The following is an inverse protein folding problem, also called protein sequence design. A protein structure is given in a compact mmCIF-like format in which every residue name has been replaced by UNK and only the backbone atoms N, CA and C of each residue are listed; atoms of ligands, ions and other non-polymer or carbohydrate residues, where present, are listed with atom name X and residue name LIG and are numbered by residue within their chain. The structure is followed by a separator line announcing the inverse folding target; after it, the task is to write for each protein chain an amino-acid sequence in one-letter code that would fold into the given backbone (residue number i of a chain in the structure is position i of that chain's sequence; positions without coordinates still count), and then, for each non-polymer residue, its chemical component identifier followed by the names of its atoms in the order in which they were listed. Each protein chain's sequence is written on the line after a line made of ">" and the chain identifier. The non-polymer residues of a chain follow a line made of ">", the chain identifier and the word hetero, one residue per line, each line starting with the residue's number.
data_IF_833124644615
#
_entry.id   IF_833124644615
#
_cell.length_a   1.000
_cell.length_b   1.000
_cell.length_c   1.000
_cell.angle_alpha   90.00
_cell.angle_beta   90.00
_cell.angle_gamma   90.00
#
_symmetry.space_group_name_H-M   'P 1'
#
loop_
_entity.id
_entity.type
_entity.pdbx_description
1 polymer ?
#
# COMPACT_ATOMS: atom_id res chain seq x y z
N UNK A 1 -22.36 19.33 22.27
CA UNK A 1 -21.46 19.08 23.04
C UNK A 1 -20.59 18.83 21.34
N UNK A 2 -19.68 19.45 21.13
CA UNK A 2 -18.71 19.84 19.60
C UNK A 2 -18.18 18.41 19.84
N UNK A 3 -18.31 17.17 19.15
CA UNK A 3 -17.44 16.10 19.06
C UNK A 3 -16.70 16.92 17.89
N UNK A 4 -15.62 16.96 18.73
CA UNK A 4 -13.85 17.35 18.05
C UNK A 4 -13.74 16.13 17.51
N UNK A 5 -13.49 15.95 15.88
CA UNK A 5 -12.93 14.53 15.53
C UNK A 5 -11.87 14.87 16.10
N UNK A 6 -11.32 14.26 16.62
CA UNK A 6 -9.64 13.99 16.55
C UNK A 6 -9.43 12.87 15.77
N UNK A 7 -8.73 13.39 14.90
CA UNK A 7 -8.33 12.42 13.49
C UNK A 7 -6.97 11.51 14.04
N UNK A 8 -7.20 10.27 14.45
CA UNK A 8 -6.88 9.04 14.91
C UNK A 8 -5.52 8.65 13.78
N UNK A 9 -4.16 9.68 13.80
CA UNK A 9 -3.43 9.55 12.85
C UNK A 9 -3.23 8.30 13.20
N UNK A 10 -2.75 7.10 14.38
CA UNK A 10 -2.34 6.14 14.40
C UNK A 10 -3.34 5.14 13.60
N UNK A 11 -4.02 5.56 13.61
CA UNK A 11 -5.38 4.56 12.63
C UNK A 11 -4.92 4.48 11.42
N UNK A 12 -4.80 5.39 11.08
CA UNK A 12 -4.71 5.92 9.21
C UNK A 12 -2.97 5.03 9.16
N UNK A 13 -1.96 5.96 9.73
CA UNK A 13 -1.03 5.00 9.33
C UNK A 13 -0.71 3.34 9.49
N UNK A 14 -1.22 2.79 10.10
CA UNK A 14 -1.42 1.69 10.44
C UNK A 14 -2.90 0.98 8.87
N UNK A 15 -3.60 1.61 9.12
CA UNK A 15 -4.62 1.37 7.74
C UNK A 15 -3.34 1.17 6.18
N UNK A 16 -3.18 2.11 5.94
CA UNK A 16 -2.02 2.61 5.06
C UNK A 16 -1.11 1.39 4.67
N UNK A 17 -0.20 1.39 5.73
CA UNK A 17 1.30 0.36 5.64
C UNK A 17 0.05 -0.98 5.69
N UNK A 18 -0.99 -1.28 6.12
CA UNK A 18 -1.54 -2.58 5.72
C UNK A 18 -1.65 -2.76 4.34
N UNK A 19 -2.50 -1.21 3.88
CA UNK A 19 -2.79 -1.59 2.17
C UNK A 19 -1.90 -1.65 1.56
N UNK A 20 -0.47 -0.70 1.80
CA UNK A 20 0.62 -1.04 1.23
C UNK A 20 1.00 -2.39 0.89
N UNK A 21 1.46 -2.85 1.86
CA UNK A 21 1.57 -4.50 2.75
C UNK A 21 0.59 -5.26 1.82
N UNK A 22 -0.29 -5.26 1.27
CA UNK A 22 -1.47 -5.94 0.89
C UNK A 22 -1.39 -5.81 -0.64
N UNK A 23 -0.74 -5.05 -1.28
CA UNK A 23 -0.63 -4.50 -2.95
C UNK A 23 0.78 -4.80 -3.03
N UNK A 24 1.11 -5.03 -2.03
CA UNK A 24 2.78 -5.64 -2.29
C UNK A 24 2.75 -6.95 -2.49
N UNK A 25 2.29 -7.61 -1.87
CA UNK A 25 1.97 -9.38 -1.55
C UNK A 25 1.15 -9.66 -2.83
N UNK A 26 0.15 -9.06 -3.28
CA UNK A 26 -0.42 -9.45 -4.52
C UNK A 26 0.48 -8.97 -5.98
N UNK A 27 1.60 -8.15 -5.81
CA UNK A 27 1.85 -7.80 -7.12
C UNK A 27 2.48 -9.18 -7.15
N UNK A 28 3.97 -9.30 -5.92
CA UNK A 28 4.52 -10.38 -6.01
C UNK A 28 4.30 -11.37 -6.38
N UNK A 29 2.75 -12.01 -5.43
CA UNK A 29 2.40 -13.56 -5.36
C UNK A 29 1.96 -13.50 -6.73
N UNK A 30 1.21 -12.55 -7.35
CA UNK A 30 0.63 -12.54 -8.66
C UNK A 30 1.40 -12.37 -9.87
N UNK A 31 2.60 -11.84 -9.84
CA UNK A 31 3.81 -11.94 -11.00
C UNK A 31 4.51 -13.16 -10.56
N UNK A 32 4.81 -13.72 -9.56
CA UNK A 32 5.58 -15.24 -9.43
C UNK A 32 4.36 -16.23 -10.10
N UNK A 33 2.92 -16.09 -9.80
CA UNK A 33 1.88 -17.29 -10.03
C UNK A 33 1.58 -17.32 -11.45
N UNK A 34 1.48 -16.24 -12.23
CA UNK A 34 1.50 -15.49 -13.23
C UNK A 34 2.40 -16.19 -14.16
N UNK A 35 3.62 -16.42 -13.79
CA UNK A 35 4.73 -16.67 -14.70
C UNK A 35 5.31 -17.69 -14.89
N UNK A 36 4.38 -18.67 -13.32
CA UNK A 36 4.53 -20.25 -13.16
C UNK A 36 3.52 -20.86 -13.45
N UNK A 37 2.19 -20.29 -13.87
CA UNK A 37 1.12 -20.99 -14.37
C UNK A 37 0.42 -20.75 -15.70
N UNK A 38 0.49 -19.25 -15.97
CA UNK A 38 -0.24 -18.89 -17.16
C UNK A 38 0.74 -17.91 -18.27
N UNK A 39 1.80 -18.81 -18.76
CA UNK A 39 3.26 -18.31 -19.96
C UNK A 39 2.16 -18.69 -21.06
N UNK A 40 2.08 -17.72 -22.13
CA UNK A 40 2.55 -16.62 -21.79
C UNK A 40 1.50 -15.47 -21.63
N UNK A 41 2.05 -14.43 -20.05
CA UNK A 41 1.36 -13.86 -19.36
C UNK A 41 1.30 -11.96 -20.14
N UNK A 42 0.44 -11.85 -20.17
CA UNK A 42 -0.29 -10.93 -21.13
C UNK A 42 0.85 -9.61 -20.62
N UNK A 43 1.39 -8.65 -21.44
CA UNK A 43 1.69 -7.45 -21.24
C UNK A 43 1.55 -6.35 -20.02
N UNK A 44 0.17 -6.56 -20.00
CA UNK A 44 -0.65 -5.61 -19.23
C UNK A 44 -0.77 -6.25 -17.98
N UNK A 45 -1.24 -7.45 -17.71
CA UNK A 45 -0.81 -8.05 -16.70
C UNK A 45 0.17 -7.84 -15.76
N UNK A 46 0.97 -8.09 -16.32
CA UNK A 46 2.31 -8.07 -15.73
C UNK A 46 2.88 -6.51 -15.21
N UNK A 47 2.48 -5.71 -16.09
CA UNK A 47 1.84 -4.20 -15.49
C UNK A 47 1.46 -3.90 -14.46
N UNK A 48 0.87 -4.54 -13.99
CA UNK A 48 -0.73 -4.48 -13.33
C UNK A 48 0.48 -4.53 -11.63
N UNK A 49 0.78 -5.79 -12.04
CA UNK A 49 1.38 -6.91 -10.88
C UNK A 49 2.76 -5.80 -10.27
N UNK A 50 3.40 -5.45 -11.33
CA UNK A 50 5.34 -4.96 -11.09
C UNK A 50 4.02 -3.39 -10.45
N UNK A 51 3.38 -2.54 -10.85
CA UNK A 51 2.43 -1.22 -10.67
C UNK A 51 1.91 -1.71 -9.15
N UNK A 52 1.65 -2.73 -9.00
CA UNK A 52 1.00 -2.62 -7.66
C UNK A 52 2.01 -3.11 -6.58
N UNK A 53 2.71 -3.46 -7.00
CA UNK A 53 4.59 -3.99 -6.12
C UNK A 53 4.72 -1.84 -5.75
N UNK A 54 4.95 -1.38 -6.24
CA UNK A 54 5.33 0.01 -6.24
C UNK A 54 4.51 0.50 -5.59
N UNK A 55 3.47 0.69 -5.85
CA UNK A 55 2.66 1.18 -5.08
C UNK A 55 2.17 0.82 -3.78
N UNK A 56 2.39 -0.66 -3.34
CA UNK A 56 2.52 -1.24 -2.33
C UNK A 56 3.54 -0.45 -1.24
N UNK A 57 4.81 -0.76 -2.33
CA UNK A 57 6.27 0.16 -1.43
C UNK A 57 5.84 1.61 -1.18
N UNK A 58 5.17 2.11 -2.03
CA UNK A 58 5.01 3.92 -1.50
C UNK A 58 3.96 3.82 -0.72
N UNK A 59 2.86 3.33 -0.74
CA UNK A 59 2.06 3.51 0.46
C UNK A 59 2.18 2.81 1.65
N UNK A 60 2.82 1.56 1.94
CA UNK A 60 3.51 1.00 2.54
C UNK A 60 4.26 1.83 3.43
N UNK A 61 5.27 2.47 2.85
CA UNK A 61 6.02 3.41 3.77
C UNK A 61 5.95 4.62 3.72
N UNK A 62 5.29 5.62 2.68
CA UNK A 62 5.03 6.94 2.94
C UNK A 62 3.96 7.06 3.88
N UNK A 63 3.10 5.95 4.38
CA UNK A 63 1.72 6.00 5.31
C UNK A 63 2.05 6.33 6.87
N UNK A 64 2.95 5.23 7.20
CA UNK A 64 3.36 5.66 8.78
C UNK A 64 4.16 6.78 8.82
N UNK A 65 4.93 7.25 7.80
CA UNK A 65 5.53 8.75 7.95
C UNK A 65 5.35 9.66 7.96
N UNK A 66 3.65 9.92 6.84
CA UNK A 66 2.86 10.88 6.96
C UNK A 66 2.18 11.34 8.15
N UNK A 67 1.58 9.80 8.18
CA UNK A 67 0.43 9.99 9.29
C UNK A 67 0.85 9.51 10.99
N UNK A 68 1.99 9.19 10.67
CA UNK A 68 2.84 8.99 12.11
C UNK A 68 3.67 9.76 12.90
N UNK A 69 4.19 10.28 11.64
CA UNK A 69 5.52 11.45 12.12
C UNK A 69 5.14 12.84 11.71
N UNK A 70 4.73 12.98 10.51
CA UNK A 70 4.46 14.19 10.05
C UNK A 70 3.15 15.08 10.38
N UNK A 71 2.29 14.19 9.94
CA UNK A 71 0.88 15.38 10.09
C UNK A 71 0.76 15.30 11.61
N UNK A 72 1.36 14.58 13.09
CA UNK A 72 0.99 15.28 14.34
C UNK A 72 1.98 15.96 14.37
N UNK A 73 2.77 16.74 13.98
CA UNK A 73 4.06 17.59 14.42
C UNK A 73 3.70 18.86 13.86
N UNK A 74 2.68 19.06 12.41
CA UNK A 74 2.37 19.99 12.05
C UNK A 74 0.80 20.37 12.51
N UNK A 75 0.56 20.20 13.41
CA UNK A 75 -1.30 20.05 13.98
C UNK A 75 -0.27 20.25 15.60
#
# INVERSE_FOLDING_TARGET
>A
MSQTASIDYQTYAKRGFFLGLALLLIGVVGSVVGHAFFEPLPAWENTLFVGAEFAGLLIGFFSPILFGIVLPLIE
#
